data_IF_879527984231
#
_entry.id   IF_879527984231
#
_cell.length_a   1.000
_cell.length_b   1.000
_cell.length_c   1.000
_cell.angle_alpha   90.00
_cell.angle_beta   90.00
_cell.angle_gamma   90.00
#
_symmetry.space_group_name_H-M   'P 1'
#
loop_
_entity.id
_entity.type
_entity.pdbx_description
1 polymer ?
#
# COMPACT_ATOMS: atom_id res chain seq x y z
N UNK A 1 9.15 -7.63 6.20
CA UNK A 1 9.55 -9.01 5.93
C UNK A 1 8.85 -10.61 6.04
N UNK A 2 7.45 -10.07 6.17
CA UNK A 2 6.49 -11.46 6.39
C UNK A 2 6.52 -11.81 5.19
N UNK A 3 6.30 -11.05 3.86
CA UNK A 3 5.66 -11.13 2.42
C UNK A 3 7.22 -11.63 1.92
N UNK A 4 8.53 -12.08 2.39
CA UNK A 4 9.54 -12.89 2.07
C UNK A 4 9.63 -13.88 2.42
N UNK A 5 9.08 -13.63 3.74
CA UNK A 5 9.53 -15.42 4.55
C UNK A 5 8.22 -16.24 4.16
N UNK A 6 7.34 -15.31 3.21
CA UNK A 6 6.13 -16.63 2.55
C UNK A 6 6.76 -17.02 1.31
N UNK A 7 7.37 -16.36 0.54
CA UNK A 7 7.75 -16.45 -0.36
C UNK A 7 9.08 -17.97 -0.20
N UNK A 8 9.63 -17.63 1.03
CA UNK A 8 11.03 -18.55 1.02
C UNK A 8 10.54 -20.15 1.62
N UNK A 9 9.52 -19.89 2.52
CA UNK A 9 8.70 -20.92 2.89
C UNK A 9 8.10 -21.84 2.05
N UNK A 10 7.15 -21.37 1.41
CA UNK A 10 6.20 -21.85 0.33
C UNK A 10 7.07 -22.24 -0.81
N UNK A 11 8.58 -21.90 -1.07
CA UNK A 11 9.29 -23.20 -1.50
C UNK A 11 9.76 -24.36 -1.32
N UNK A 12 10.41 -24.54 0.06
CA UNK A 12 10.22 -25.25 0.47
C UNK A 12 9.54 -26.15 1.13
N UNK A 13 8.04 -26.10 1.12
CA UNK A 13 6.67 -26.80 1.71
C UNK A 13 6.51 -28.01 0.65
N UNK A 14 6.76 -29.34 0.78
CA UNK A 14 6.40 -29.71 -0.45
C UNK A 14 4.84 -30.45 0.19
N UNK A 15 3.83 -30.93 -1.16
CA UNK A 15 3.76 -30.29 -2.32
C UNK A 15 3.24 -28.90 -2.67
N UNK A 16 4.42 -28.27 -3.68
CA UNK A 16 4.33 -26.76 -4.02
C UNK A 16 2.55 -27.10 -3.81
N UNK A 17 2.11 -25.65 -3.69
CA UNK A 17 0.81 -25.24 -3.02
C UNK A 17 0.09 -25.94 -4.18
N UNK A 18 -0.40 -26.59 -5.06
CA UNK A 18 -1.13 -26.92 -5.93
C UNK A 18 -2.73 -26.33 -6.02
N UNK A 19 -3.67 -26.33 -5.02
CA UNK A 19 -4.65 -25.96 -4.35
C UNK A 19 -4.11 -24.57 -3.72
N UNK A 20 -4.09 -23.13 -4.64
CA UNK A 20 -4.07 -22.34 -3.49
C UNK A 20 -5.05 -22.09 -2.22
N UNK A 21 -4.50 -21.63 -0.99
CA UNK A 21 -5.20 -21.75 -0.03
C UNK A 21 -6.42 -20.30 -0.14
N UNK A 22 -7.59 -20.56 -0.72
CA UNK A 22 -8.73 -19.63 -0.87
C UNK A 22 -8.62 -18.61 0.43
N UNK A 23 -9.19 -18.96 1.72
CA UNK A 23 -9.52 -18.28 2.73
C UNK A 23 -8.71 -17.51 3.16
N UNK A 24 -7.30 -17.77 2.80
CA UNK A 24 -6.16 -16.48 3.69
C UNK A 24 -6.05 -15.83 2.09
N UNK A 25 -6.49 -15.70 0.68
CA UNK A 25 -6.34 -14.98 -0.36
C UNK A 25 -7.43 -14.13 0.02
N UNK A 26 -8.59 -14.73 0.14
CA UNK A 26 -10.13 -13.60 0.65
C UNK A 26 -9.78 -12.80 1.72
N UNK A 27 -8.95 -13.66 2.89
CA UNK A 27 -8.99 -13.27 3.92
C UNK A 27 -7.97 -11.71 3.35
N UNK A 28 -6.91 -11.59 2.68
CA UNK A 28 -5.78 -10.75 2.72
C UNK A 28 -6.70 -9.82 1.49
N UNK A 29 -7.17 -10.01 0.44
CA UNK A 29 -8.25 -9.35 -0.53
C UNK A 29 -9.20 -8.36 -0.20
N UNK A 30 -10.11 -8.91 0.91
CA UNK A 30 -10.96 -7.90 1.78
C UNK A 30 -10.36 -6.99 2.63
N UNK A 31 -9.27 -7.52 3.10
CA UNK A 31 -8.46 -6.53 4.20
C UNK A 31 -7.91 -5.43 3.35
N UNK A 32 -7.60 -5.46 2.42
CA UNK A 32 -7.18 -4.44 1.64
C UNK A 32 -8.40 -3.46 1.78
N UNK A 33 -9.51 -3.35 1.38
CA UNK A 33 -11.09 -3.01 1.47
C UNK A 33 -11.15 -2.13 2.83
N UNK A 34 -10.90 -3.07 3.97
CA UNK A 34 -10.89 -2.87 4.72
C UNK A 34 -10.37 -2.17 5.68
N UNK A 35 -9.19 -1.67 5.78
CA UNK A 35 -7.71 -1.28 5.83
C UNK A 35 -7.77 0.14 5.36
N UNK A 36 -8.23 0.71 3.90
CA UNK A 36 -8.58 1.46 2.85
C UNK A 36 -9.69 2.40 3.83
N UNK A 37 -10.92 1.55 3.70
CA UNK A 37 -12.59 2.52 4.82
C UNK A 37 -11.48 2.82 5.88
N UNK A 38 -10.62 2.24 6.60
CA UNK A 38 -10.21 2.79 8.14
C UNK A 38 -9.64 3.55 7.70
N UNK A 39 -8.72 4.30 6.89
CA UNK A 39 -7.77 5.35 6.73
C UNK A 39 -8.62 6.85 6.07
N UNK A 40 -9.38 6.64 5.61
CA UNK A 40 -10.59 7.64 5.21
C UNK A 40 -11.18 7.95 6.72
N UNK A 41 -11.46 7.36 7.82
CA UNK A 41 -11.86 7.85 8.92
C UNK A 41 -10.69 8.20 10.15
N UNK A 42 -9.59 7.75 9.79
CA UNK A 42 -8.31 8.20 10.38
C UNK A 42 -7.96 9.14 10.82
N UNK A 43 -7.71 10.17 11.91
CA UNK A 43 -7.31 11.39 12.52
C UNK A 43 -6.25 11.88 12.43
N UNK A 44 -5.28 10.59 12.57
CA UNK A 44 -3.86 10.36 13.27
C UNK A 44 -3.00 10.25 12.00
N UNK A 45 -2.41 11.14 11.64
CA UNK A 45 -1.27 10.91 10.52
C UNK A 45 -0.75 9.92 10.31
N UNK A 46 -0.12 9.72 12.04
CA UNK A 46 1.27 8.37 11.96
C UNK A 46 0.51 7.10 11.47
N UNK A 47 -0.98 6.76 12.42
CA UNK A 47 -1.48 6.12 12.14
C UNK A 47 -2.18 5.22 11.14
N UNK A 48 -2.51 6.61 10.19
CA UNK A 48 -3.08 6.74 8.47
C UNK A 48 -1.87 5.74 7.88
N UNK A 49 -0.31 6.59 7.79
CA UNK A 49 0.11 5.90 7.45
C UNK A 49 0.28 4.39 7.37
N UNK A 50 0.36 4.44 8.56
CA UNK A 50 0.29 2.96 9.39
C UNK A 50 -0.57 1.69 8.62
N UNK A 51 -1.81 2.05 8.77
CA UNK A 51 -3.20 1.32 8.07
C UNK A 51 -3.01 1.37 6.46
N UNK A 52 -2.08 2.33 5.90
CA UNK A 52 -2.67 2.40 4.12
C UNK A 52 -0.96 1.68 4.29
N UNK A 53 -0.06 0.82 4.94
CA UNK A 53 0.67 -0.18 4.23
C UNK A 53 0.50 -1.21 4.56
N UNK A 54 -0.94 -1.43 5.65
CA UNK A 54 -1.42 -2.80 5.25
C UNK A 54 -1.64 -3.11 4.30
N UNK A 55 -2.45 -2.33 3.49
CA UNK A 55 -3.43 -2.59 2.15
C UNK A 55 -2.51 -2.92 1.15
N UNK A 56 -1.17 -2.52 0.87
CA UNK A 56 -0.17 -2.68 0.35
C UNK A 56 0.08 -4.06 0.32
N UNK A 57 0.57 -4.14 1.89
CA UNK A 57 0.96 -5.71 2.31
C UNK A 57 -0.36 -7.18 2.11
N UNK A 58 -1.14 -6.08 2.17
CA UNK A 58 -2.54 -7.29 1.65
C UNK A 58 -2.76 -7.91 0.48
N UNK A 59 -1.88 -6.85 -0.83
CA UNK A 59 -1.73 -7.32 -1.72
C UNK A 59 -0.27 -7.98 -2.05
N UNK A 60 0.33 -7.99 -1.60
CA UNK A 60 1.43 -8.49 -1.75
C UNK A 60 1.33 -9.77 -0.98
N UNK A 61 0.69 -10.11 0.34
CA UNK A 61 0.30 -11.70 0.72
C UNK A 61 -0.79 -12.58 -0.76
N UNK A 62 -1.86 -11.72 -1.04
CA UNK A 62 -2.79 -12.01 -1.72
C UNK A 62 -1.57 -13.24 -3.13
N UNK A 63 -0.70 -11.96 -3.83
CA UNK A 63 0.25 -12.05 -4.81
C UNK A 63 0.82 -13.27 -4.54
N UNK A 64 1.43 -13.65 -2.99
CA UNK A 64 2.30 -14.84 -2.97
C UNK A 64 1.68 -16.25 -2.86
N UNK A 65 0.39 -15.78 -2.83
CA UNK A 65 -0.53 -17.39 -2.76
C UNK A 65 -0.61 -17.56 -4.15
N UNK A 66 -0.76 -16.88 -5.22
CA UNK A 66 -0.56 -17.50 -7.00
C UNK A 66 0.43 -18.10 -7.09
N UNK A 67 1.51 -17.77 -6.86
CA UNK A 67 2.67 -18.80 -7.30
C UNK A 67 3.51 -18.61 -8.85
N UNK A 68 2.80 -17.62 -9.73
CA UNK A 68 3.26 -17.07 -10.80
C UNK A 68 4.79 -16.43 -10.88
N UNK A 69 5.45 -16.57 -12.02
CA UNK A 69 6.18 -15.72 -12.13
C UNK A 69 5.64 -14.62 -11.88
N UNK A 70 4.77 -13.85 -12.74
CA UNK A 70 4.63 -12.45 -12.63
C UNK A 70 3.84 -11.84 -11.30
N UNK A 71 3.08 -12.70 -10.62
CA UNK A 71 2.98 -12.76 -9.11
C UNK A 71 4.20 -12.43 -8.14
N UNK A 72 5.01 -13.34 -8.01
CA UNK A 72 6.58 -12.96 -7.40
C UNK A 72 7.36 -11.84 -7.64
N UNK A 73 7.38 -11.70 -9.30
CA UNK A 73 8.28 -10.38 -9.27
C UNK A 73 7.34 -9.29 -8.92
N UNK A 74 6.29 -9.09 -9.31
CA UNK A 74 5.27 -8.08 -8.83
C UNK A 74 5.41 -7.71 -7.04
N UNK A 75 4.98 -9.10 -6.50
CA UNK A 75 5.41 -8.83 -4.95
C UNK A 75 6.27 -8.17 -4.86
N UNK A 76 7.74 -9.02 -4.93
CA UNK A 76 9.15 -8.13 -4.50
C UNK A 76 9.06 -6.49 -5.08
N UNK A 77 8.85 -6.70 -6.24
CA UNK A 77 9.05 -4.93 -6.58
C UNK A 77 7.90 -3.85 -5.45
N UNK A 78 7.07 -4.72 -5.53
CA UNK A 78 5.99 -4.25 -4.81
C UNK A 78 6.61 -3.98 -3.21
N UNK A 79 7.58 -4.90 -2.65
CA UNK A 79 8.03 -4.84 -1.37
C UNK A 79 8.77 -3.61 -0.97
N UNK A 80 10.01 -3.98 -1.77
CA UNK A 80 10.63 -2.45 -2.21
C UNK A 80 10.55 -1.67 -2.13
N UNK A 81 9.77 -1.07 -3.67
CA UNK A 81 9.07 0.40 -3.66
C UNK A 81 7.86 0.47 -2.47
N UNK A 82 7.67 0.10 -1.58
CA UNK A 82 6.48 0.16 -0.66
C UNK A 82 7.44 0.50 0.80
N UNK A 83 8.71 -0.24 0.76
CA UNK A 83 9.46 -0.23 1.65
C UNK A 83 9.93 1.35 1.50
N UNK A 84 10.27 2.05 0.40
CA UNK A 84 10.75 3.45 0.16
C UNK A 84 9.51 4.34 0.24
N UNK A 85 8.82 4.38 -0.26
CA UNK A 85 7.25 5.28 -0.43
C UNK A 85 6.55 5.16 1.24
N UNK A 86 6.66 3.86 2.53
CA UNK A 86 6.40 3.96 3.55
C UNK A 86 7.12 5.34 4.75
N UNK A 87 8.88 4.48 3.90
CA UNK A 87 10.21 5.25 4.83
C UNK A 87 10.27 6.66 4.95
N UNK A 88 9.67 7.57 3.77
CA UNK A 88 9.15 8.95 3.28
C UNK A 88 8.32 9.45 3.73
N UNK A 89 6.98 9.16 3.85
CA UNK A 89 6.04 8.90 4.50
C UNK A 89 5.98 9.28 5.79
N UNK A 90 6.90 7.65 6.73
CA UNK A 90 7.14 8.47 7.86
C UNK A 90 8.02 9.58 8.41
N UNK A 91 8.97 9.28 7.58
CA UNK A 91 10.06 11.07 8.10
C UNK A 91 8.91 12.31 7.80
N UNK A 92 8.28 12.33 6.60
CA UNK A 92 7.59 13.68 6.49
C UNK A 92 6.60 13.75 7.62
N UNK A 93 5.97 12.76 8.14
CA UNK A 93 5.26 12.82 9.16
C UNK A 93 5.80 13.21 10.38
N UNK A 94 7.25 13.04 10.51
CA UNK A 94 7.88 13.09 11.80
C UNK A 94 8.67 14.20 12.17
N UNK A 95 8.81 15.30 10.57
CA UNK A 95 9.03 16.34 10.85
C UNK A 95 7.87 17.33 10.90
N UNK A 96 7.03 17.22 10.73
CA UNK A 96 5.44 17.97 10.89
C UNK A 96 5.53 17.51 12.05
N UNK A 97 5.37 16.42 13.14
CA UNK A 97 5.71 16.58 14.31
C UNK A 97 6.77 17.27 15.09
N UNK A 98 7.23 17.36 14.95
CA UNK A 98 9.02 17.90 15.57
C UNK A 98 8.37 19.31 15.79
N UNK A 99 7.89 19.97 14.62
CA UNK A 99 7.22 21.37 14.46
C UNK A 99 5.87 21.84 14.87
N UNK A 100 5.14 20.78 15.15
CA UNK A 100 3.42 21.07 15.93
C UNK A 100 3.22 20.59 16.84
N UNK A 101 4.18 19.15 17.13
CA UNK A 101 3.81 18.52 18.53
C UNK A 101 2.30 17.79 18.47
N UNK A 102 1.99 18.03 17.37
CA UNK A 102 0.61 16.91 16.89
C UNK A 102 0.72 16.42 15.85
N UNK A 103 0.07 15.20 16.28
CA UNK A 103 0.02 14.19 15.35
C UNK A 103 -1.77 13.95 14.45
N UNK A 104 -2.83 14.74 15.02
CA UNK A 104 -3.64 15.17 14.19
C UNK A 104 -3.82 15.97 12.95
N UNK A 105 -4.37 15.34 11.66
CA UNK A 105 -4.30 16.13 10.48
C UNK A 105 -4.59 17.15 10.39
N UNK A 106 -6.21 17.52 10.80
CA UNK A 106 -6.59 19.26 10.97
C UNK A 106 -5.78 19.97 11.62
N UNK A 107 -5.02 19.77 12.74
CA UNK A 107 -4.00 21.07 13.61
C UNK A 107 -3.24 21.05 12.01
N UNK A 108 -2.29 20.06 11.31
CA UNK A 108 -1.14 20.40 10.18
C UNK A 108 -1.63 20.87 8.57
N UNK A 109 -2.98 20.89 8.68
CA UNK A 109 -3.66 21.67 6.96
C UNK A 109 -2.62 22.89 6.70
N UNK A 110 -2.22 23.79 7.41
CA UNK A 110 -1.69 25.25 6.62
C UNK A 110 -0.20 24.91 6.47
N UNK A 111 0.35 24.01 6.66
CA UNK A 111 1.78 23.85 6.94
C UNK A 111 2.18 23.94 5.52
N UNK A 112 1.45 23.29 4.59
CA UNK A 112 1.55 23.48 3.16
C UNK A 112 2.24 24.96 2.61
N UNK A 113 1.46 25.45 2.92
CA UNK A 113 1.78 27.06 2.53
C UNK A 113 3.16 27.75 3.38
N UNK A 114 3.45 27.16 4.45
CA UNK A 114 4.43 27.77 5.56
C UNK A 114 5.74 27.59 4.51
N UNK A 115 5.53 26.16 4.31
CA UNK A 115 6.99 25.03 3.75
C UNK A 115 6.64 24.81 2.38
N UNK A 116 7.30 25.30 1.59
CA UNK A 116 6.91 24.96 0.07
C UNK A 116 7.57 24.20 -0.37
N UNK A 117 8.55 23.91 0.15
CA UNK A 117 9.79 22.81 -0.29
C UNK A 117 9.47 21.19 0.52
N UNK A 118 8.60 21.46 1.77
CA UNK A 118 8.49 19.96 2.26
C UNK A 118 6.71 20.00 1.31
N UNK A 119 6.11 20.55 0.92
CA UNK A 119 4.71 20.31 0.07
C UNK A 119 4.98 19.51 -1.13
N UNK A 120 5.94 20.29 -2.05
CA UNK A 120 6.98 19.48 -2.66
C UNK A 120 7.57 17.74 -2.45
N UNK A 121 7.87 17.48 -1.32
CA UNK A 121 8.11 16.74 -0.98
C UNK A 121 6.73 15.64 -0.06
N UNK A 122 5.77 16.07 0.04
CA UNK A 122 4.46 15.51 0.46
C UNK A 122 3.79 15.17 -0.99
N UNK A 123 3.87 15.84 -1.90
CA UNK A 123 3.14 15.87 -3.34
C UNK A 123 3.95 14.02 -3.75
N UNK A 124 5.21 14.18 -3.73
CA UNK A 124 6.09 13.17 -4.28
C UNK A 124 5.87 11.50 -3.67
N UNK A 125 5.84 11.66 -2.38
CA UNK A 125 5.27 10.77 -1.19
C UNK A 125 3.81 10.32 -1.55
N UNK A 126 3.20 11.22 -1.73
CA UNK A 126 1.61 11.23 -2.16
C UNK A 126 1.48 10.05 -3.49
N UNK A 127 1.91 10.57 -4.48
CA UNK A 127 2.24 10.21 -5.93
C UNK A 127 2.54 8.75 -6.06
N UNK A 128 3.57 8.82 -5.45
CA UNK A 128 4.24 7.10 -5.15
C UNK A 128 3.46 6.58 -4.41
N UNK A 129 2.42 6.89 -3.10
CA UNK A 129 1.98 6.17 -2.83
C UNK A 129 0.50 5.71 -3.44
N UNK A 130 0.00 6.36 -4.51
CA UNK A 130 -1.23 6.33 -5.34
C UNK A 130 -0.79 5.24 -6.47
N UNK A 131 0.51 5.03 -6.85
CA UNK A 131 0.83 4.19 -8.13
C UNK A 131 0.52 5.01 -9.33
N UNK A 132 1.26 6.36 -9.22
CA UNK A 132 0.74 7.25 -10.35
C UNK A 132 2.33 6.79 -11.29
N UNK A 133 1.85 6.76 -12.72
CA UNK A 133 3.27 6.83 -13.55
C UNK A 133 3.70 8.04 -13.47
N UNK A 134 5.23 7.67 -13.24
CA UNK A 134 6.18 5.96 -13.82
C UNK A 134 6.54 6.11 -12.66
N UNK A 135 5.81 5.87 -11.08
CA UNK A 135 6.06 5.21 -10.04
C UNK A 135 6.42 3.21 -9.73
N UNK A 136 7.45 2.96 -9.36
CA UNK A 136 7.46 2.10 -8.74
C UNK A 136 6.55 0.54 -8.41
N UNK A 137 6.03 1.65 -7.55
CA UNK A 137 4.48 1.14 -6.70
C UNK A 137 3.72 0.84 -7.71
N UNK A 138 3.34 1.22 -9.09
CA UNK A 138 2.48 1.37 -9.99
C UNK A 138 3.00 -0.06 -10.88
N UNK A 139 3.95 -0.56 -11.21
CA UNK A 139 5.33 -1.80 -12.08
C UNK A 139 4.48 -2.90 -10.94
N UNK A 140 5.15 -2.87 -9.70
CA UNK A 140 4.49 -3.77 -8.69
C UNK A 140 2.63 -4.34 -8.93
N UNK A 141 2.16 -3.01 -8.65
CA UNK A 141 0.65 -3.09 -8.03
C UNK A 141 0.31 -3.50 -10.10
N UNK A 142 0.26 -3.51 -10.85
CA UNK A 142 0.25 -3.79 -12.01
C UNK A 142 0.14 -5.21 -12.29
N UNK A 143 1.32 -5.73 -12.13
CA UNK A 143 1.82 -6.78 -12.53
C UNK A 143 0.78 -8.06 -11.44
N UNK A 144 0.99 -7.54 -10.06
CA UNK A 144 0.06 -8.27 -9.39
C UNK A 144 -1.09 -8.31 -9.85
N UNK A 145 -2.29 -7.38 -10.80
CA UNK A 145 -3.95 -7.21 -10.41
C UNK A 145 -3.71 -7.98 -11.77
N UNK A 146 -2.54 -8.60 -12.76
CA UNK A 146 -2.57 -8.85 -14.15
C UNK A 146 -2.67 -10.36 -13.51
N UNK A 147 -1.82 -10.33 -12.58
CA UNK A 147 -1.73 -12.37 -11.89
C UNK A 147 -3.26 -12.70 -11.18
N UNK A 148 -3.88 -11.94 -10.57
CA UNK A 148 -4.45 -12.02 -9.59
C UNK A 148 -6.01 -11.98 -10.24
N UNK A 149 -5.73 -11.05 -11.83
CA UNK A 149 -6.65 -11.36 -12.75
C UNK A 149 -7.05 -12.66 -13.51
N UNK A 150 -5.40 -12.77 -14.12
CA UNK A 150 -5.43 -14.51 -14.70
C UNK A 150 -6.02 -15.68 -13.83
N UNK A 151 -5.73 -15.44 -12.32
CA UNK A 151 -5.98 -16.18 -11.64
C UNK A 151 -7.68 -16.63 -11.46
N UNK A 152 -8.48 -15.32 -11.17
CA UNK A 152 -10.13 -15.22 -11.27
C UNK A 152 -10.51 -13.85 -11.70
N UNK A 153 -11.41 -13.95 -12.12
CA UNK A 153 -11.93 -12.58 -13.08
C UNK A 153 -12.57 -11.62 -12.10
N UNK A 154 -13.02 -12.45 -11.13
CA UNK A 154 -13.83 -11.65 -9.98
C UNK A 154 -12.91 -10.36 -9.10
N UNK A 155 -11.70 -11.07 -9.00
CA UNK A 155 -10.42 -10.46 -8.53
C UNK A 155 -10.69 -8.76 -8.71
N UNK A 156 -10.93 -8.33 -9.67
CA UNK A 156 -10.81 -7.30 -10.79
C UNK A 156 -11.58 -6.21 -9.87
N UNK A 157 -12.91 -6.78 -9.57
CA UNK A 157 -13.71 -5.77 -8.77
C UNK A 157 -12.80 -5.50 -7.53
N UNK A 158 -12.33 -6.49 -7.22
CA UNK A 158 -11.45 -6.03 -5.09
C UNK A 158 -10.77 -4.88 -5.44
N UNK A 159 -9.36 -5.69 -6.39
CA UNK A 159 -8.59 -4.96 -6.48
C UNK A 159 -8.54 -3.52 -7.00
N UNK A 160 -9.68 -3.23 -8.36
CA UNK A 160 -9.88 -2.14 -8.70
C UNK A 160 -10.33 -0.92 -7.78
N UNK A 161 -11.68 -1.73 -6.66
CA UNK A 161 -11.88 -0.90 -5.87
C UNK A 161 -10.70 -0.24 -4.46
N UNK A 162 -9.54 -1.25 -4.37
CA UNK A 162 -8.55 -1.00 -3.39
C UNK A 162 -7.96 -0.11 -3.88
N UNK A 163 -8.02 0.02 -5.05
CA UNK A 163 -7.19 1.38 -6.20
C UNK A 163 -7.57 2.67 -5.89
N UNK A 164 -8.78 2.24 -6.31
CA UNK A 164 -9.50 3.84 -6.16
C UNK A 164 -9.50 4.52 -4.54
N UNK A 165 -9.55 3.39 -3.76
CA UNK A 165 -9.86 3.67 -2.33
C UNK A 165 -8.33 4.25 -1.76
N UNK A 166 -7.33 3.72 -2.02
CA UNK A 166 -5.90 4.12 -2.28
C UNK A 166 -5.68 5.32 -2.43
N UNK A 167 -6.37 5.92 -4.12
CA UNK A 167 -6.26 7.24 -3.89
C UNK A 167 -6.95 8.01 -3.51
N UNK A 168 -7.89 7.91 -3.19
CA UNK A 168 -9.04 8.84 -2.30
C UNK A 168 -8.46 9.33 -0.87
N UNK A 169 -7.93 8.28 -0.36
CA UNK A 169 -7.13 8.39 1.25
C UNK A 169 -5.40 9.02 1.37
N UNK A 170 -5.10 9.56 0.54
CA UNK A 170 -3.44 9.46 0.04
C UNK A 170 -4.06 10.98 -0.51
N UNK A 171 -5.13 11.48 -1.11
CA UNK A 171 -5.33 12.88 -1.98
C UNK A 171 -5.89 13.63 -0.43
N UNK A 172 -6.87 12.57 0.05
CA UNK A 172 -7.55 13.24 1.57
C UNK A 172 -5.96 13.67 2.28
N UNK A 173 -5.36 12.58 2.74
CA UNK A 173 -4.47 13.01 3.46
C UNK A 173 -3.07 14.29 2.56
N UNK A 174 -2.89 14.05 1.86
CA UNK A 174 -2.38 15.33 0.94
C UNK A 174 -3.50 17.10 1.25
N UNK A 175 -4.30 16.80 1.15
CA UNK A 175 -5.21 18.26 0.96
C UNK A 175 -5.23 18.64 2.64
N UNK A 176 -4.88 17.43 3.75
CA UNK A 176 -5.15 17.88 5.21
C UNK A 176 -4.13 18.28 5.81
N UNK A 177 -2.89 17.65 5.65
CA UNK A 177 -1.33 17.97 5.49
C UNK A 177 -0.60 19.67 5.18
#
# INVERSE_FOLDING_TARGET
LGGYGIIRMSLIMDPPMKNPHHPFMMLALWGIIMTSLICLRQTDLKSLIAYSSVGHMGLIIASTFVQTQWALTGAITLMIAHGLTSSMLFCLSNTNYERTNSRILILTRNMQLLLPLMTLWWLFACLTNMALPPTINLMGELSIIISLFNWSNTTILITGLGTILTATYTLYMFSTT
#
